data_IF_823268061589
#
_entry.id   IF_823268061589
#
_cell.length_a   1.000
_cell.length_b   1.000
_cell.length_c   1.000
_cell.angle_alpha   90.00
_cell.angle_beta   90.00
_cell.angle_gamma   90.00
#
_symmetry.space_group_name_H-M   'P 1'
#
loop_
_entity.id
_entity.type
_entity.pdbx_description
1 polymer ?
#
# COMPACT_ATOMS: atom_id res chain seq x y z
N UNK A 1 -10.24 -7.58 25.75
CA UNK A 1 -10.88 -7.04 25.03
C UNK A 1 -11.44 -7.31 24.31
N UNK A 2 -13.21 -6.64 24.77
CA UNK A 2 -14.40 -7.56 23.84
C UNK A 2 -13.94 -7.45 21.84
N UNK A 3 -14.63 -8.65 21.74
CA UNK A 3 -14.44 -8.30 20.12
C UNK A 3 -15.45 -7.31 19.45
N UNK A 4 -15.69 -6.59 20.08
CA UNK A 4 -16.63 -5.79 19.50
C UNK A 4 -15.69 -4.61 19.43
N UNK A 5 -14.87 -4.36 19.97
CA UNK A 5 -14.23 -3.31 20.26
C UNK A 5 -12.82 -3.09 19.39
N UNK A 6 -12.23 -4.23 19.48
CA UNK A 6 -11.68 -4.80 18.09
C UNK A 6 -11.77 -4.49 17.18
N UNK A 7 -13.03 -5.19 16.38
CA UNK A 7 -13.43 -4.64 15.47
C UNK A 7 -13.47 -3.38 14.87
N UNK A 8 -14.46 -2.50 15.75
CA UNK A 8 -14.18 -1.24 15.99
C UNK A 8 -13.22 -0.37 15.67
N UNK A 9 -11.62 -0.89 16.45
CA UNK A 9 -10.85 -0.41 16.26
C UNK A 9 -10.15 -0.30 14.81
N UNK A 10 -10.18 -1.74 14.43
CA UNK A 10 -9.86 -1.96 13.17
C UNK A 10 -10.39 -1.30 12.00
N UNK A 11 -11.85 -1.06 12.05
CA UNK A 11 -12.58 -0.19 11.27
C UNK A 11 -11.79 1.17 11.37
N UNK A 12 -11.68 1.74 12.36
CA UNK A 12 -11.70 3.18 12.60
C UNK A 12 -9.91 3.72 11.59
N UNK A 13 -9.49 2.58 12.30
CA UNK A 13 -8.08 2.75 11.74
C UNK A 13 -7.79 2.33 10.16
N UNK A 14 -8.51 1.81 9.52
CA UNK A 14 -8.61 1.75 7.89
C UNK A 14 -9.50 2.98 7.57
N UNK A 15 -10.82 3.36 8.22
CA UNK A 15 -11.12 4.87 7.75
C UNK A 15 -10.50 5.71 7.63
N UNK A 16 -9.52 6.29 9.24
CA UNK A 16 -9.56 7.31 8.84
C UNK A 16 -8.11 7.12 8.02
N UNK A 17 -7.21 6.11 8.32
CA UNK A 17 -6.33 5.64 7.43
C UNK A 17 -6.29 5.73 5.92
N UNK A 18 -7.61 5.31 5.61
CA UNK A 18 -7.91 5.56 4.21
C UNK A 18 -7.81 6.61 3.84
N UNK A 19 -8.62 7.51 4.42
CA UNK A 19 -9.20 8.55 4.44
C UNK A 19 -8.35 10.01 4.07
N UNK A 20 -7.11 10.09 5.00
CA UNK A 20 -5.80 10.66 5.51
C UNK A 20 -4.96 10.31 4.14
N UNK A 21 -4.89 9.48 3.70
CA UNK A 21 -4.30 8.54 2.72
C UNK A 21 -5.02 9.10 1.43
N UNK A 22 -5.95 9.02 1.38
CA UNK A 22 -6.82 9.45 0.32
C UNK A 22 -6.26 11.29 -0.05
N UNK A 23 -6.67 11.77 1.05
CA UNK A 23 -6.88 12.88 1.06
C UNK A 23 -5.16 13.49 0.86
N UNK A 24 -4.35 13.12 1.47
CA UNK A 24 -2.70 13.80 1.50
C UNK A 24 -2.32 13.49 -0.38
N UNK A 25 -2.63 12.13 -0.59
CA UNK A 25 -2.14 11.46 -1.92
C UNK A 25 -2.85 12.50 -3.30
N UNK A 26 -4.38 12.78 -2.79
CA UNK A 26 -4.74 13.95 -3.97
C UNK A 26 -3.99 15.31 -4.02
N UNK A 27 -3.47 15.43 -2.74
CA UNK A 27 -2.73 16.86 -2.85
C UNK A 27 -1.46 16.65 -3.09
N UNK A 28 -0.83 15.48 -2.71
CA UNK A 28 0.17 15.18 -3.43
C UNK A 28 0.62 15.15 -4.94
N UNK A 29 -0.42 14.58 -5.33
CA UNK A 29 -0.95 14.06 -6.93
C UNK A 29 -0.84 15.60 -7.20
N UNK A 30 -1.51 16.44 -6.81
CA UNK A 30 -1.78 18.02 -7.69
C UNK A 30 -0.68 18.65 -7.59
N UNK A 31 0.38 18.74 -6.00
CA UNK A 31 1.20 19.89 -6.40
C UNK A 31 1.87 19.51 -6.65
N UNK A 32 2.14 17.99 -6.57
CA UNK A 32 3.33 17.12 -7.65
C UNK A 32 3.25 16.92 -9.01
N UNK A 33 2.21 16.73 -9.05
CA UNK A 33 1.92 16.43 -10.95
C UNK A 33 1.44 17.47 -11.80
N UNK A 34 0.84 18.66 -11.09
CA UNK A 34 -0.13 19.38 -11.41
C UNK A 34 0.83 21.08 -11.70
N UNK A 35 1.27 20.80 -10.66
CA UNK A 35 2.11 22.56 -10.39
C UNK A 35 3.31 21.95 -10.92
N UNK A 36 4.38 21.07 -9.89
CA UNK A 36 5.65 21.53 -10.00
C UNK A 36 6.03 20.17 -11.33
N UNK A 37 5.38 19.97 -11.66
CA UNK A 37 5.76 18.70 -13.35
C UNK A 37 4.61 19.79 -14.47
N UNK A 38 3.56 20.10 -14.28
CA UNK A 38 3.50 20.56 -15.26
C UNK A 38 3.44 22.08 -15.69
N UNK A 39 3.82 23.01 -14.77
CA UNK A 39 4.17 23.74 -14.81
C UNK A 39 5.38 24.40 -15.17
N UNK A 40 6.42 23.71 -14.37
CA UNK A 40 7.97 24.03 -14.29
C UNK A 40 8.63 23.04 -14.86
N UNK A 41 8.42 22.10 -14.72
CA UNK A 41 9.30 21.16 -15.13
C UNK A 41 9.32 20.27 -16.56
N UNK A 42 8.01 20.41 -17.07
CA UNK A 42 7.47 19.60 -18.13
C UNK A 42 8.28 20.68 -19.80
N UNK A 43 7.70 21.67 -19.69
CA UNK A 43 8.48 22.47 -20.57
C UNK A 43 9.49 22.46 -20.63
N UNK A 44 10.50 22.53 -19.46
CA UNK A 44 12.16 22.53 -19.63
C UNK A 44 12.80 20.80 -20.00
N UNK A 45 12.46 19.66 -19.31
CA UNK A 45 12.91 18.96 -19.60
C UNK A 45 11.94 18.02 -20.56
N UNK A 46 12.40 17.98 -21.84
CA UNK A 46 11.38 17.20 -22.77
C UNK A 46 12.34 16.01 -23.07
N UNK A 47 11.55 14.59 -22.01
CA UNK A 47 11.78 13.11 -22.52
C UNK A 47 13.12 12.90 -21.74
N UNK A 48 13.82 11.45 -21.73
CA UNK A 48 14.75 10.98 -21.65
C UNK A 48 15.09 10.54 -20.12
N UNK A 49 16.35 10.45 -19.52
CA UNK A 49 16.73 9.51 -18.42
C UNK A 49 16.93 11.00 -17.31
N UNK A 50 16.90 12.00 -17.48
CA UNK A 50 16.69 13.15 -16.68
C UNK A 50 15.16 13.44 -16.11
N UNK A 51 13.98 13.19 -16.91
CA UNK A 51 12.78 12.91 -17.11
C UNK A 51 12.29 11.83 -15.95
N UNK A 52 12.87 10.98 -16.50
CA UNK A 52 12.27 9.96 -15.58
C UNK A 52 12.51 9.23 -13.82
N UNK A 53 14.02 10.53 -13.75
CA UNK A 53 14.66 10.69 -12.16
C UNK A 53 13.70 11.89 -11.63
N UNK A 54 13.78 12.53 -12.17
CA UNK A 54 12.59 13.86 -11.52
C UNK A 54 11.24 13.29 -11.35
N UNK A 55 10.56 12.35 -12.40
CA UNK A 55 9.20 11.74 -12.07
C UNK A 55 9.27 10.80 -10.71
N UNK A 56 10.48 9.59 -10.94
CA UNK A 56 10.71 8.80 -9.75
C UNK A 56 11.42 9.60 -8.45
N UNK A 57 11.77 10.83 -8.40
CA UNK A 57 12.11 11.70 -6.70
C UNK A 57 10.80 11.94 -6.33
N UNK A 58 9.89 12.68 -7.52
CA UNK A 58 8.17 13.26 -6.99
C UNK A 58 7.58 11.89 -6.62
N UNK A 59 7.48 11.24 -6.74
CA UNK A 59 7.10 9.78 -7.17
C UNK A 59 7.49 9.69 -5.41
N UNK A 60 8.22 9.17 -5.22
CA UNK A 60 8.96 8.89 -4.05
C UNK A 60 9.12 9.77 -3.04
N UNK A 61 8.50 11.19 -2.90
CA UNK A 61 8.65 12.16 -2.35
C UNK A 61 6.96 12.00 -1.40
N UNK A 62 6.17 11.96 -2.89
CA UNK A 62 4.64 11.86 -2.67
C UNK A 62 4.16 10.34 -2.06
N UNK A 63 4.84 9.52 -2.16
CA UNK A 63 4.76 7.69 -1.76
C UNK A 63 5.22 8.31 0.06
N UNK A 64 6.47 9.02 0.24
CA UNK A 64 6.73 8.78 1.40
C UNK A 64 5.75 9.67 2.63
N UNK A 65 5.59 10.78 2.15
CA UNK A 65 4.94 11.81 2.76
C UNK A 65 3.02 10.52 2.88
N UNK A 66 2.42 9.71 1.73
CA UNK A 66 1.32 9.37 2.38
C UNK A 66 1.57 8.27 3.29
N UNK A 67 2.88 7.35 3.51
CA UNK A 67 3.47 6.27 4.39
C UNK A 67 3.19 7.20 5.70
N UNK A 68 3.93 8.14 5.82
CA UNK A 68 4.29 9.13 6.94
C UNK A 68 2.66 9.33 7.61
N UNK A 69 1.63 10.11 7.32
CA UNK A 69 0.73 10.56 7.23
C UNK A 69 -0.49 9.41 7.58
N UNK A 70 -0.54 8.31 6.90
CA UNK A 70 -1.66 7.20 6.91
C UNK A 70 -0.65 6.39 8.24
N UNK A 71 0.61 6.20 8.60
CA UNK A 71 1.07 5.37 9.72
C UNK A 71 0.79 6.67 10.93
N UNK A 72 0.76 7.75 11.00
CA UNK A 72 0.62 8.33 11.88
C UNK A 72 -1.31 8.48 12.41
N UNK A 73 -1.82 8.62 11.53
CA UNK A 73 -3.25 8.67 11.77
C UNK A 73 -3.74 7.05 12.05
N UNK A 74 -2.93 6.01 11.75
CA UNK A 74 -3.37 4.46 12.36
C UNK A 74 -2.62 4.61 14.17
N UNK A 75 -1.76 5.50 14.05
CA UNK A 75 -1.35 5.37 15.52
C UNK A 75 -2.39 6.33 16.58
N UNK A 76 -2.23 7.19 15.66
CA UNK A 76 -3.25 8.71 16.22
C UNK A 76 -4.75 7.35 17.36
N UNK A 77 -5.07 6.46 16.20
CA UNK A 77 -6.71 6.07 16.36
C UNK A 77 -5.83 4.88 17.50
N UNK A 78 -4.97 4.08 17.15
CA UNK A 78 -5.12 3.11 18.47
C UNK A 78 -5.02 4.15 19.86
N UNK A 79 -4.19 5.27 19.72
CA UNK A 79 -3.37 5.97 21.26
C UNK A 79 -5.05 6.32 21.72
N UNK A 80 -6.17 6.95 21.46
CA UNK A 80 -7.33 7.24 21.13
C UNK A 80 -8.31 6.43 21.73
N UNK A 81 -8.38 5.03 20.87
CA UNK A 81 -9.28 4.08 21.37
C UNK A 81 -8.59 2.72 22.55
N UNK A 82 -7.23 2.79 22.93
CA UNK A 82 -6.47 2.07 23.58
C UNK A 82 -5.82 2.28 24.63
N UNK A 83 -5.48 3.44 24.20
CA UNK A 83 -4.53 4.57 25.42
C UNK A 83 -2.82 3.68 25.16
N UNK A 84 -2.75 2.91 23.46
CA UNK A 84 -1.31 2.81 23.74
C UNK A 84 -0.47 3.60 22.32
N UNK A 85 0.87 3.36 22.79
CA UNK A 85 1.55 3.79 21.82
C UNK A 85 2.49 2.69 20.86
N UNK A 86 2.23 2.87 20.15
CA UNK A 86 3.17 2.21 18.89
C UNK A 86 3.92 2.33 18.37
N UNK A 87 5.27 1.51 18.03
CA UNK A 87 6.11 2.40 17.23
C UNK A 87 6.43 2.32 15.84
N UNK A 88 6.70 3.70 15.48
CA UNK A 88 6.89 4.28 14.13
C UNK A 88 7.17 3.49 13.19
N UNK A 89 8.96 2.97 13.65
CA UNK A 89 9.13 1.85 12.34
C UNK A 89 7.92 0.94 12.06
N UNK A 90 8.23 0.11 12.82
CA UNK A 90 6.89 -0.69 12.30
C UNK A 90 5.81 -0.75 11.36
N UNK A 91 5.09 0.88 12.13
CA UNK A 91 3.91 0.79 11.40
C UNK A 91 3.72 1.24 10.00
N UNK A 92 5.42 2.26 10.16
CA UNK A 92 5.61 2.70 8.45
C UNK A 92 6.31 1.72 7.84
N UNK A 93 6.95 0.41 7.81
CA UNK A 93 7.42 -0.54 7.25
C UNK A 93 6.04 -1.13 6.08
N UNK A 94 4.70 -1.23 7.73
CA UNK A 94 3.81 -1.72 7.25
C UNK A 94 2.74 -1.31 6.19
N UNK A 95 2.66 0.19 6.71
CA UNK A 95 2.08 1.10 5.54
C UNK A 95 3.13 1.24 3.80
N UNK A 96 4.02 0.97 4.18
CA UNK A 96 4.57 0.40 3.41
C UNK A 96 5.17 -0.51 1.85
N UNK A 97 4.61 -1.32 2.98
CA UNK A 97 4.61 -2.70 2.44
C UNK A 97 3.09 -3.31 1.61
N UNK A 98 2.32 -2.36 2.16
CA UNK A 98 0.54 -2.47 2.09
C UNK A 98 0.21 -2.04 0.67
N UNK A 99 1.06 -0.78 0.16
CA UNK A 99 0.77 -0.68 -1.10
C UNK A 99 1.38 -1.26 -2.56
N UNK A 100 2.57 -1.39 -1.96
CA UNK A 100 2.98 -2.52 -3.21
C UNK A 100 2.23 -3.82 -3.48
N UNK A 101 2.01 -4.35 -2.17
CA UNK A 101 1.53 -5.48 -2.23
C UNK A 101 -0.21 -5.43 -2.58
N UNK A 102 -0.97 -4.55 -2.39
CA UNK A 102 -2.01 -4.58 -3.47
C UNK A 102 -1.92 -4.65 -4.87
N UNK A 103 -0.50 -3.76 -5.62
CA UNK A 103 -0.45 -3.44 -6.87
C UNK A 103 0.43 -4.79 -7.13
N UNK A 104 0.76 -5.43 -6.44
CA UNK A 104 1.25 -6.92 -6.68
C UNK A 104 0.01 -8.25 -6.61
N UNK A 105 -1.06 -8.04 -6.18
CA UNK A 105 -2.56 -8.40 -6.18
C UNK A 105 -3.53 -8.67 -6.47
N UNK A 106 -3.84 -7.25 -7.47
CA UNK A 106 -4.17 -6.67 -8.39
C UNK A 106 -3.96 -7.19 -9.61
N UNK A 107 -2.44 -7.05 -9.95
CA UNK A 107 -1.59 -7.37 -11.11
C UNK A 107 -1.81 -8.98 -11.06
N UNK A 108 -1.59 -9.70 -10.37
CA UNK A 108 -1.92 -11.18 -10.44
C UNK A 108 -3.28 -11.50 -10.77
N UNK A 109 -3.97 -10.49 -10.36
CA UNK A 109 -5.58 -10.89 -10.34
C UNK A 109 -6.45 -10.54 -11.67
N UNK A 110 -5.63 -10.01 -12.55
CA UNK A 110 -5.88 -9.26 -13.98
C UNK A 110 -5.03 -9.87 -15.17
N UNK A 111 -3.68 -10.21 -14.34
CA UNK A 111 -3.10 -10.67 -15.79
C UNK A 111 -3.05 -12.62 -16.73
N UNK A 112 -2.99 -11.74 -17.45
CA UNK A 112 -3.79 -12.79 -18.65
C UNK A 112 -2.32 -14.12 -18.77
N UNK A 113 -3.04 -15.05 -17.56
CA UNK A 113 -1.91 -16.27 -17.67
C UNK A 113 -1.65 -16.98 -18.83
N UNK A 114 -2.48 -17.11 -19.66
CA UNK A 114 -2.84 -18.29 -21.05
C UNK A 114 -1.77 -17.24 -21.70
N UNK A 115 -1.04 -16.17 -22.08
CA UNK A 115 -0.24 -15.50 -22.81
C UNK A 115 1.33 -16.19 -21.95
N UNK A 116 1.50 -16.68 -20.92
CA UNK A 116 2.74 -17.21 -20.53
C UNK A 116 3.06 -18.39 -20.78
N UNK A 117 1.77 -19.27 -21.35
CA UNK A 117 1.92 -20.76 -21.84
C UNK A 117 2.17 -21.12 -23.38
N UNK A 118 2.92 -19.75 -23.50
CA UNK A 118 3.53 -20.18 -25.36
C UNK A 118 4.92 -20.50 -25.52
N UNK A 119 5.47 -21.22 -24.48
CA UNK A 119 6.58 -21.94 -24.55
C UNK A 119 7.04 -23.05 -24.37
N UNK A 120 7.15 -23.92 -24.93
CA UNK A 120 7.63 -25.48 -25.12
C UNK A 120 9.01 -25.89 -24.11
N UNK A 121 9.36 -25.16 -22.82
CA UNK A 121 10.69 -24.86 -22.32
C UNK A 121 9.99 -25.93 -20.42
N UNK A 122 11.01 -26.28 -20.29
CA UNK A 122 11.01 -27.61 -18.74
C UNK A 122 10.35 -25.98 -18.11
N UNK A 123 10.22 -25.01 -17.89
CA UNK A 123 9.28 -23.82 -17.18
C UNK A 123 8.39 -24.19 -16.92
N UNK A 124 7.74 -24.82 -17.68
CA UNK A 124 6.04 -24.82 -17.72
C UNK A 124 5.28 -25.43 -16.22
N UNK A 125 6.13 -26.42 -15.94
CA UNK A 125 5.98 -27.05 -14.38
C UNK A 125 5.40 -25.70 -13.22
N UNK A 126 7.12 -25.16 -13.24
CA UNK A 126 7.07 -23.98 -12.64
C UNK A 126 6.30 -22.98 -12.87
N UNK A 127 5.92 -22.50 -13.95
CA UNK A 127 4.83 -21.31 -14.09
C UNK A 127 3.44 -22.14 -13.64
N UNK A 128 3.15 -23.07 -13.74
CA UNK A 128 1.91 -23.96 -13.68
C UNK A 128 1.87 -23.58 -12.08
N UNK A 129 2.99 -24.13 -11.03
CA UNK A 129 2.83 -24.09 -9.72
C UNK A 129 2.98 -22.17 -9.29
N UNK A 130 3.47 -21.61 -9.86
CA UNK A 130 3.21 -20.17 -9.67
C UNK A 130 1.99 -19.49 -9.72
N UNK A 131 1.93 -19.81 -10.94
CA UNK A 131 -0.13 -19.67 -11.51
C UNK A 131 -1.04 -19.82 -10.44
N UNK A 132 -0.98 -21.14 -9.63
CA UNK A 132 -1.74 -21.75 -9.19
C UNK A 132 -1.50 -20.69 -7.68
N UNK A 133 -0.13 -20.78 -7.08
CA UNK A 133 0.44 -19.53 -5.94
C UNK A 133 -0.66 -18.88 -6.01
N UNK A 134 -0.37 -17.75 -7.38
CA UNK A 134 -1.31 -16.60 -7.79
C UNK A 134 -2.37 -16.22 -7.54
N UNK A 135 -2.87 -17.40 -7.96
CA UNK A 135 -4.77 -17.65 -8.05
C UNK A 135 -5.02 -17.75 -6.79
N UNK A 136 -4.53 -18.48 -5.94
CA UNK A 136 -4.97 -18.75 -4.30
C UNK A 136 -4.70 -17.20 -3.83
N UNK A 137 -3.94 -16.74 -4.08
CA UNK A 137 -3.34 -15.53 -3.15
C UNK A 137 -4.18 -14.28 -3.66
N UNK A 138 -4.18 -14.27 -5.15
CA UNK A 138 -5.14 -12.91 -5.55
C UNK A 138 -6.67 -13.27 -5.54
N UNK A 139 -7.23 -14.52 -5.11
CA UNK A 139 -8.60 -14.92 -5.57
C UNK A 139 -9.60 -13.71 -4.72
N UNK A 140 -9.00 -13.31 -3.20
CA UNK A 140 -9.92 -12.12 -2.81
C UNK A 140 -10.03 -11.36 -3.46
N UNK A 141 -8.80 -10.84 -3.84
CA UNK A 141 -9.01 -9.68 -4.92
C UNK A 141 -9.61 -9.51 -6.30
N UNK A 142 -9.64 -10.94 -6.83
CA UNK A 142 -10.34 -11.32 -8.18
C UNK A 142 -12.29 -11.30 -7.59
N UNK A 143 -12.30 -11.80 -6.60
CA UNK A 143 -13.77 -11.85 -6.04
C UNK A 143 -14.15 -10.58 -5.95
N UNK A 144 -13.12 -9.35 -5.16
CA UNK A 144 -13.73 -7.88 -5.32
C UNK A 144 -13.88 -7.40 -6.29
N UNK A 145 -13.25 -7.34 -7.53
CA UNK A 145 -12.94 -6.95 -8.88
C UNK A 145 -14.32 -7.56 -9.76
N UNK A 146 -14.27 -9.10 -9.43
CA UNK A 146 -15.38 -9.16 -10.03
C UNK A 146 -17.07 -8.41 -9.47
N UNK A 147 -16.62 -8.41 -8.55
CA UNK A 147 -18.25 -7.65 -8.09
C UNK A 147 -17.64 -6.07 -8.47
N UNK A 148 -16.97 -5.64 -9.00
CA UNK A 148 -16.66 -4.05 -9.58
C UNK A 148 -16.46 -2.73 -8.40
N UNK A 149 -15.85 -3.74 -7.79
CA UNK A 149 -15.06 -2.87 -6.29
C UNK A 149 -14.26 -2.03 -7.44
N UNK A 150 -14.04 -0.82 -7.01
CA UNK A 150 -13.21 -0.13 -7.39
C UNK A 150 -11.54 -0.45 -7.03
N UNK A 151 -10.54 -0.82 -8.01
CA UNK A 151 -9.31 -0.72 -7.94
C UNK A 151 -8.35 0.53 -6.69
N UNK A 152 -8.92 1.75 -7.27
CA UNK A 152 -8.17 2.67 -6.72
C UNK A 152 -8.68 2.72 -4.48
N UNK A 153 -10.09 1.98 -4.60
CA UNK A 153 -10.24 1.64 -2.75
C UNK A 153 -9.35 0.85 -2.73
N UNK A 154 -9.17 -0.56 -3.22
CA UNK A 154 -8.10 -1.48 -2.61
C UNK A 154 -6.23 -0.99 -2.67
N UNK A 155 -6.01 0.16 -3.07
CA UNK A 155 -4.84 1.04 -3.11
C UNK A 155 -5.18 1.58 -0.98
N UNK A 156 -6.15 2.11 -1.56
CA UNK A 156 -6.46 3.37 -0.45
C UNK A 156 -6.51 2.34 0.83
N UNK A 157 -7.33 1.02 1.11
CA UNK A 157 -7.26 0.60 2.00
C UNK A 157 -6.14 -0.97 2.17
N UNK A 158 -5.01 -0.86 1.46
CA UNK A 158 -3.89 -1.62 1.44
C UNK A 158 -2.90 -1.25 2.49
N UNK A 159 -2.91 0.33 2.39
CA UNK A 159 -1.69 1.28 2.90
C UNK A 159 -2.40 0.60 4.80
N UNK A 160 -3.40 1.47 5.50
CA UNK A 160 -3.83 1.38 6.57
C UNK A 160 -4.01 -0.53 7.06
N UNK A 161 -4.33 -1.03 5.99
CA UNK A 161 -4.39 -2.39 6.29
C UNK A 161 -2.54 -3.32 7.17
N UNK A 162 -1.79 -2.46 5.90
CA UNK A 162 -0.34 -2.73 5.87
C UNK A 162 0.17 -2.47 7.21
N UNK A 163 -0.43 -1.27 7.72
CA UNK A 163 0.10 -0.33 9.15
C UNK A 163 -0.23 -1.42 10.31
N UNK A 164 -1.76 -1.90 10.55
CA UNK A 164 -2.65 -3.11 10.97
C UNK A 164 -1.52 -4.22 11.14
N UNK A 165 -1.33 -4.67 10.14
CA UNK A 165 -0.70 -6.08 9.94
C UNK A 165 0.33 -5.92 11.14
N UNK A 166 1.16 -5.12 10.39
CA UNK A 166 2.56 -5.14 10.54
C UNK A 166 2.98 -4.79 12.22
N UNK A 167 2.07 -4.33 12.75
CA UNK A 167 2.18 -3.67 14.64
C UNK A 167 1.38 -4.78 15.02
N UNK A 168 0.73 -5.35 14.80
CA UNK A 168 -0.17 -6.65 15.25
C UNK A 168 0.76 -8.35 15.32
N UNK A 169 1.38 -8.23 13.88
CA UNK A 169 2.36 -9.42 14.18
C UNK A 169 3.75 -8.95 14.43
N UNK A 170 4.34 -7.96 15.24
CA UNK A 170 5.27 -7.51 15.88
C UNK A 170 5.44 -8.10 16.94
N UNK A 171 6.87 -8.64 17.40
CA UNK A 171 7.16 -9.27 18.50
C UNK A 171 7.10 -8.39 19.48
N UNK A 172 7.68 -8.82 20.83
CA UNK A 172 7.60 -7.95 22.43
C UNK A 172 8.14 -7.44 21.94
N UNK A 173 9.54 -8.13 21.83
CA UNK A 173 11.06 -7.30 21.28
C UNK A 173 11.05 -6.56 20.35
N UNK A 174 10.41 -7.05 19.39
CA UNK A 174 10.36 -5.68 18.24
C UNK A 174 9.60 -4.57 18.75
N UNK A 175 8.53 -4.77 19.89
CA UNK A 175 7.92 -3.63 20.54
C UNK A 175 8.30 -2.95 21.15
N UNK A 176 9.57 -3.10 22.28
CA UNK A 176 10.53 -2.46 23.05
C UNK A 176 11.50 -2.05 22.69
N UNK A 177 11.92 -2.62 21.67
CA UNK A 177 13.13 -1.96 20.73
C UNK A 177 13.08 -0.87 20.00
N UNK A 178 11.84 -0.66 19.50
CA UNK A 178 11.73 0.22 18.63
C UNK A 178 11.09 1.23 19.78
N UNK A 179 10.47 1.08 20.63
CA UNK A 179 10.07 2.30 21.41
C UNK A 179 11.33 3.03 22.25
N UNK A 180 12.30 2.80 22.36
CA UNK A 180 13.69 3.55 22.96
C UNK A 180 14.46 4.33 21.63
N UNK A 181 13.96 4.29 20.45
CA UNK A 181 14.51 5.32 19.57
C UNK A 181 13.32 6.62 18.97
#
# INVERSE_FOLDING_TARGET
>A
MSRNRTAMLTLAQIALGGAVGAIIGSIGYFVMGNLLWGKFLAPVISGGIFYAIFVLITFLITYGIVVVCVGESVRLVTYWMQKKTIPRKIVYQGVFLGIPAAAALISMATYDWSSMDMGLFPGTFILSIIRVIASIVSAPVKILLFFKFPPILLYIISAPVGAIIGYRLATPEQLTENSKA
#
